data_IF_815197476268
#
_entry.id   IF_815197476268
#
_cell.length_a   1.000
_cell.length_b   1.000
_cell.length_c   1.000
_cell.angle_alpha   90.00
_cell.angle_beta   90.00
_cell.angle_gamma   90.00
#
_symmetry.space_group_name_H-M   'P 1'
#
loop_
_entity.id
_entity.type
_entity.pdbx_description
1 polymer ?
#
# COMPACT_ATOMS: atom_id res chain seq x y z
N UNK A 1 -10.60 -20.48 7.55
CA UNK A 1 -9.58 -20.57 8.50
C UNK A 1 -8.09 -21.02 7.91
N UNK A 2 -8.07 -21.75 6.74
CA UNK A 2 -6.83 -22.40 6.15
C UNK A 2 -6.33 -20.86 5.18
N UNK A 3 -7.18 -20.58 4.62
CA UNK A 3 -6.77 -19.39 4.18
C UNK A 3 -5.95 -18.23 4.39
N UNK A 4 -7.21 -17.46 5.85
CA UNK A 4 -6.42 -16.83 6.65
C UNK A 4 -4.94 -17.47 7.37
N UNK A 5 -4.86 -18.55 7.69
CA UNK A 5 -3.36 -18.85 8.17
C UNK A 5 -2.45 -18.62 6.92
N UNK A 6 -2.48 -19.60 5.78
CA UNK A 6 -1.66 -18.73 4.53
C UNK A 6 -1.73 -17.45 4.60
N UNK A 7 -2.59 -16.68 4.75
CA UNK A 7 -2.04 -14.96 4.17
C UNK A 7 -1.29 -14.44 5.41
N UNK A 8 -1.53 -14.73 6.49
CA UNK A 8 -0.71 -13.89 7.45
C UNK A 8 0.54 -14.32 7.58
N UNK A 9 0.91 -15.84 7.23
CA UNK A 9 2.06 -16.23 6.93
C UNK A 9 2.88 -15.84 5.77
N UNK A 10 2.07 -15.33 4.78
CA UNK A 10 2.99 -14.82 3.61
C UNK A 10 3.35 -12.99 4.45
N UNK A 11 2.41 -12.63 4.56
CA UNK A 11 2.30 -11.19 5.70
C UNK A 11 3.66 -11.04 6.43
N UNK A 12 3.77 -12.23 7.09
CA UNK A 12 4.99 -12.01 8.31
C UNK A 12 6.05 -12.28 7.61
N UNK A 13 6.29 -13.22 6.40
CA UNK A 13 7.87 -13.59 5.57
C UNK A 13 7.81 -12.09 5.06
N UNK A 14 7.03 -11.38 4.41
CA UNK A 14 7.25 -9.79 3.67
C UNK A 14 7.92 -9.00 4.80
N UNK A 15 7.26 -9.20 6.29
CA UNK A 15 7.71 -8.17 6.71
C UNK A 15 9.24 -8.27 7.39
N UNK A 16 9.87 -9.60 7.55
CA UNK A 16 10.52 -10.09 7.34
C UNK A 16 11.45 -9.88 6.73
N UNK A 17 11.27 -9.89 5.13
CA UNK A 17 11.97 -9.08 3.81
C UNK A 17 12.34 -8.23 4.14
N UNK A 18 11.49 -7.09 4.34
CA UNK A 18 11.56 -5.38 4.87
C UNK A 18 12.56 -5.48 5.72
N UNK A 19 12.41 -5.93 7.05
CA UNK A 19 13.66 -5.97 8.07
C UNK A 19 15.22 -6.78 7.17
N UNK A 20 14.88 -7.63 6.55
CA UNK A 20 16.32 -8.00 6.02
C UNK A 20 17.02 -6.86 5.24
N UNK A 21 15.88 -6.04 4.23
CA UNK A 21 16.82 -4.66 3.36
C UNK A 21 17.25 -3.84 4.10
N UNK A 22 16.06 -3.10 5.15
CA UNK A 22 16.67 -2.44 6.22
C UNK A 22 17.56 -2.30 6.82
N UNK A 23 18.03 -3.87 7.73
CA UNK A 23 18.31 -3.91 8.45
C UNK A 23 19.93 -5.36 8.39
N UNK A 24 19.70 -6.25 7.36
CA UNK A 24 20.22 -6.73 6.72
C UNK A 24 19.81 -8.10 8.31
N UNK A 25 18.68 -8.19 8.85
CA UNK A 25 18.33 -9.12 9.79
C UNK A 25 18.02 -10.57 9.22
N UNK A 26 18.10 -11.83 9.66
CA UNK A 26 17.79 -13.00 8.88
C UNK A 26 16.14 -12.82 9.05
N UNK A 27 15.75 -13.45 7.36
CA UNK A 27 14.30 -13.42 7.25
C UNK A 27 13.46 -13.76 8.10
N UNK A 28 13.49 -15.00 8.08
CA UNK A 28 13.11 -16.08 9.34
C UNK A 28 12.73 -15.19 11.18
N UNK A 29 13.98 -14.93 11.68
CA UNK A 29 13.90 -14.65 12.59
C UNK A 29 13.06 -13.36 12.68
N UNK A 30 13.58 -12.33 11.90
CA UNK A 30 12.61 -11.25 12.09
C UNK A 30 11.21 -11.55 11.83
N UNK A 31 10.99 -12.03 10.94
CA UNK A 31 9.13 -12.80 10.89
C UNK A 31 8.90 -13.08 12.02
N UNK A 32 9.61 -14.08 12.93
CA UNK A 32 9.36 -14.77 14.04
C UNK A 32 9.46 -13.70 15.03
N UNK A 33 10.24 -12.57 15.15
CA UNK A 33 9.95 -11.53 16.24
C UNK A 33 8.51 -10.54 15.86
N UNK A 34 8.37 -9.95 14.71
CA UNK A 34 7.12 -9.38 14.49
C UNK A 34 5.83 -10.38 14.77
N UNK A 35 5.65 -11.70 14.71
CA UNK A 35 5.02 -12.48 15.06
C UNK A 35 4.71 -12.71 16.48
N UNK A 36 5.95 -12.15 17.09
CA UNK A 36 6.00 -12.23 18.60
C UNK A 36 5.26 -11.06 19.48
N UNK A 37 5.50 -9.69 18.77
CA UNK A 37 5.24 -8.68 19.22
C UNK A 37 3.85 -8.57 18.68
N UNK A 38 3.41 -8.85 17.48
CA UNK A 38 1.87 -9.43 17.71
C UNK A 38 1.02 -10.19 18.22
N UNK A 39 1.41 -11.32 18.42
CA UNK A 39 0.87 -11.83 19.29
C UNK A 39 0.63 -11.46 20.67
N UNK A 40 1.71 -10.27 21.46
CA UNK A 40 1.80 -10.07 22.63
C UNK A 40 0.28 -8.79 22.72
N UNK A 41 0.52 -8.05 21.74
CA UNK A 41 -0.29 -6.87 22.08
C UNK A 41 -1.42 -6.94 21.36
N UNK A 42 -2.02 -8.11 20.43
CA UNK A 42 -3.25 -8.88 20.27
C UNK A 42 -3.89 -9.70 21.61
N UNK A 43 -3.31 -10.71 22.18
CA UNK A 43 -3.45 -11.20 23.62
C UNK A 43 -3.84 -10.11 24.64
N UNK A 44 -3.22 -9.10 24.87
CA UNK A 44 -3.32 -7.83 25.82
C UNK A 44 -4.45 -7.25 25.32
N UNK A 45 -4.61 -6.52 24.46
CA UNK A 45 -5.57 -5.73 24.30
C UNK A 45 -6.65 -6.28 23.48
N UNK A 46 -6.75 -7.44 22.63
CA UNK A 46 -8.40 -7.89 22.06
C UNK A 46 -8.32 -7.51 20.40
N UNK A 47 -9.43 -7.31 19.68
CA UNK A 47 -9.79 -6.69 18.66
C UNK A 47 -9.59 -5.24 18.94
N UNK A 48 -10.13 -4.27 19.77
CA UNK A 48 -9.81 -3.12 19.99
C UNK A 48 -8.24 -2.43 19.92
N UNK A 49 -7.48 -3.47 20.28
CA UNK A 49 -5.75 -3.21 20.04
C UNK A 49 -5.41 -3.26 18.81
N UNK A 50 -5.93 -4.17 17.78
CA UNK A 50 -6.25 -4.22 16.95
C UNK A 50 -6.48 -3.27 15.81
N UNK A 51 -7.97 -2.82 15.94
CA UNK A 51 -8.08 -1.13 15.64
C UNK A 51 -7.34 -0.33 15.77
N UNK A 52 -6.74 -0.09 16.60
CA UNK A 52 -5.91 1.33 16.84
C UNK A 52 -4.56 0.88 16.31
N UNK A 53 -3.92 -0.11 16.09
CA UNK A 53 -2.76 -0.12 15.55
C UNK A 53 -2.78 -0.20 14.07
N UNK A 54 -4.10 -0.71 13.53
CA UNK A 54 -3.84 -0.01 12.49
C UNK A 54 -4.93 1.18 11.78
N UNK A 55 -5.50 1.94 12.40
CA UNK A 55 -5.82 3.40 12.16
C UNK A 55 -4.66 4.05 12.77
N UNK A 56 -3.57 3.53 13.48
CA UNK A 56 -2.30 4.43 13.83
C UNK A 56 -1.53 4.43 12.28
N UNK A 57 -1.28 2.84 12.12
CA UNK A 57 -0.58 3.01 10.40
C UNK A 57 -1.05 3.21 9.77
N UNK A 58 -2.92 3.32 9.51
CA UNK A 58 -3.38 3.89 8.05
C UNK A 58 -3.16 5.49 8.03
N UNK A 59 -3.29 6.03 9.06
CA UNK A 59 -2.65 7.42 9.49
C UNK A 59 -1.02 8.05 8.64
N UNK A 60 -0.73 6.95 9.38
CA UNK A 60 0.78 7.16 9.17
C UNK A 60 1.48 6.98 7.46
N UNK A 61 0.82 5.96 7.07
CA UNK A 61 1.01 5.61 5.73
C UNK A 61 0.05 6.62 4.16
N UNK A 62 -1.01 7.22 5.13
CA UNK A 62 -1.37 8.05 4.33
C UNK A 62 -0.71 9.38 4.36
N UNK A 63 -0.23 9.96 5.55
CA UNK A 63 0.55 11.19 5.45
C UNK A 63 1.83 10.87 4.93
N UNK A 64 2.57 9.63 4.91
CA UNK A 64 4.00 10.00 4.32
C UNK A 64 3.44 10.08 2.91
N UNK A 65 2.70 8.80 2.10
CA UNK A 65 2.57 8.73 0.71
C UNK A 65 1.99 10.62 0.51
N UNK A 66 1.07 11.00 1.04
CA UNK A 66 0.93 12.33 0.51
C UNK A 66 2.38 13.04 0.69
N UNK A 67 3.07 13.15 1.78
CA UNK A 67 4.33 13.59 1.91
C UNK A 67 5.32 13.42 0.69
N UNK A 68 5.58 12.25 0.43
CA UNK A 68 6.25 11.96 -0.77
C UNK A 68 6.08 12.57 -2.08
N UNK A 69 4.67 12.34 -2.31
CA UNK A 69 4.26 13.07 -3.52
C UNK A 69 3.85 14.53 -3.59
N UNK A 70 4.11 15.47 -2.40
CA UNK A 70 4.14 17.00 -2.34
C UNK A 70 5.72 16.98 -2.61
N UNK A 71 6.52 16.57 -1.59
CA UNK A 71 7.87 16.52 -2.08
C UNK A 71 8.50 16.45 -3.45
N UNK A 72 7.87 15.26 -4.18
CA UNK A 72 8.18 14.82 -5.50
C UNK A 72 7.87 15.95 -6.42
N UNK A 73 6.77 16.59 -6.50
CA UNK A 73 6.22 17.48 -6.66
C UNK A 73 7.25 19.14 -6.66
N UNK A 74 7.83 18.98 -5.69
CA UNK A 74 7.92 20.73 -5.69
C UNK A 74 9.63 20.55 -5.78
N UNK A 75 10.47 19.04 -5.48
CA UNK A 75 11.52 19.30 -6.31
C UNK A 75 11.74 19.33 -7.82
N UNK A 76 10.44 18.66 -8.49
CA UNK A 76 10.65 18.92 -9.67
C UNK A 76 10.02 19.96 -10.13
N UNK A 77 9.74 21.42 -9.59
CA UNK A 77 9.89 22.42 -9.79
C UNK A 77 8.48 22.59 -10.11
N UNK A 78 7.56 21.80 -9.70
CA UNK A 78 6.06 21.97 -9.47
C UNK A 78 5.03 20.85 -9.95
N UNK A 79 3.90 20.61 -10.15
CA UNK A 79 2.75 20.17 -10.95
C UNK A 79 3.13 19.98 -12.07
N UNK A 80 3.07 20.90 -13.11
CA UNK A 80 3.27 21.11 -14.63
C UNK A 80 4.47 20.45 -14.67
N UNK A 81 5.49 20.48 -14.39
CA UNK A 81 6.56 20.24 -14.61
C UNK A 81 6.69 18.30 -13.91
N UNK A 82 6.27 18.14 -12.93
CA UNK A 82 5.98 16.57 -12.69
C UNK A 82 4.81 15.92 -13.41
N UNK A 83 3.57 16.00 -14.30
CA UNK A 83 3.11 16.10 -14.66
C UNK A 83 3.58 16.30 -16.31
N UNK A 84 4.52 16.54 -16.94
CA UNK A 84 5.10 16.83 -17.94
C UNK A 84 6.40 15.60 -18.43
N UNK A 85 6.77 15.30 -16.82
CA UNK A 85 7.95 13.98 -17.06
C UNK A 85 7.26 12.90 -16.85
N UNK A 86 5.84 12.71 -16.50
CA UNK A 86 5.49 11.47 -15.86
C UNK A 86 5.67 11.04 -17.88
N UNK A 87 5.50 9.69 -18.26
CA UNK A 87 5.51 9.04 -19.21
C UNK A 87 3.91 8.75 -19.98
N UNK A 88 3.59 8.90 -21.12
CA UNK A 88 2.61 8.95 -21.77
C UNK A 88 1.59 7.39 -20.63
N UNK A 89 2.51 6.23 -20.88
CA UNK A 89 1.65 5.24 -19.69
C UNK A 89 1.42 5.72 -18.67
N UNK A 90 2.00 6.20 -17.87
CA UNK A 90 2.01 6.82 -16.95
C UNK A 90 0.58 7.41 -15.92
N UNK A 91 0.29 7.86 -17.24
CA UNK A 91 -0.94 8.92 -17.12
C UNK A 91 -2.44 8.33 -17.55
N UNK A 92 -2.13 7.38 -18.24
CA UNK A 92 -3.41 6.20 -18.41
C UNK A 92 -4.14 5.30 -17.20
N UNK A 93 -5.29 5.41 -17.10
CA UNK A 93 -5.48 4.11 -16.02
C UNK A 93 -5.68 2.55 -16.94
N UNK A 94 -4.81 2.56 -17.84
CA UNK A 94 -4.96 1.41 -18.26
C UNK A 94 -3.82 1.34 -19.48
N UNK A 95 -2.59 1.30 -19.24
CA UNK A 95 -1.57 1.60 -19.76
C UNK A 95 -0.57 0.60 -21.28
N UNK A 96 -1.69 -0.80 -20.33
CA UNK A 96 -1.77 -2.20 -21.44
C UNK A 96 -3.04 -2.81 -21.26
N UNK A 97 -4.15 -2.06 -21.88
CA UNK A 97 -5.45 -2.80 -22.47
C UNK A 97 -5.11 -3.80 -23.37
N UNK A 98 -4.99 -5.02 -22.65
CA UNK A 98 -4.62 -6.38 -23.23
C UNK A 98 -3.83 -6.69 -24.40
N UNK A 99 -2.83 -5.36 -24.36
CA UNK A 99 -1.98 -5.51 -25.44
C UNK A 99 -0.38 -6.65 -25.01
N UNK A 100 -0.04 -6.63 -23.72
CA UNK A 100 0.79 -7.50 -22.66
C UNK A 100 -0.29 -8.78 -22.12
N UNK A 101 -0.23 -10.08 -22.77
CA UNK A 101 -0.90 -11.33 -22.35
C UNK A 101 -0.27 -11.90 -20.82
N UNK A 102 0.92 -11.29 -20.82
CA UNK A 102 1.83 -11.19 -19.15
C UNK A 102 1.52 -10.32 -17.83
N UNK A 103 0.93 -9.51 -18.58
CA UNK A 103 0.25 -8.27 -17.81
C UNK A 103 -0.79 -6.96 -18.08
N UNK A 104 -1.79 -7.98 -18.17
CA UNK A 104 -3.25 -6.81 -18.85
C UNK A 104 -3.84 -6.36 -17.55
N UNK A 105 -3.39 -4.52 -17.75
CA UNK A 105 -3.98 -3.93 -17.00
C UNK A 105 -5.15 -4.37 -16.72
N UNK A 106 -6.39 -3.95 -17.41
CA UNK A 106 -7.60 -4.41 -17.40
C UNK A 106 -8.16 -5.41 -16.30
N UNK A 107 -6.92 -6.23 -17.05
CA UNK A 107 -8.01 -7.76 -16.10
C UNK A 107 -6.65 -8.07 -14.47
N UNK A 108 -6.00 -7.00 -14.42
CA UNK A 108 -4.97 -6.90 -13.09
C UNK A 108 -6.76 -6.20 -12.03
N UNK A 109 -7.03 -5.00 -12.78
CA UNK A 109 -7.83 -4.28 -12.16
C UNK A 109 -9.07 -5.36 -11.59
N UNK A 110 -9.26 -5.74 -12.42
CA UNK A 110 -10.86 -6.64 -12.34
C UNK A 110 -10.67 -7.62 -11.56
N UNK A 111 -9.45 -8.31 -11.26
CA UNK A 111 -9.19 -9.37 -10.50
C UNK A 111 -8.59 -9.20 -9.30
N UNK A 112 -7.77 -8.23 -9.27
CA UNK A 112 -6.78 -7.70 -8.02
C UNK A 112 -7.84 -6.86 -7.30
N UNK A 113 -7.92 -5.37 -7.97
CA UNK A 113 -8.67 -4.21 -7.70
C UNK A 113 -10.11 -4.39 -6.97
N UNK A 114 -10.73 -5.23 -7.84
CA UNK A 114 -12.29 -5.62 -7.98
C UNK A 114 -12.31 -6.59 -7.09
N UNK A 115 -12.50 -8.24 -7.46
CA UNK A 115 -12.87 -9.33 -7.08
C UNK A 115 -11.72 -9.66 -5.78
N UNK A 116 -10.82 -9.60 -6.31
CA UNK A 116 -9.74 -9.84 -4.45
C UNK A 116 -10.40 -8.89 -3.19
N UNK A 117 -10.57 -7.60 -3.67
CA UNK A 117 -10.91 -6.79 -2.79
C UNK A 117 -12.17 -6.91 -1.98
N UNK A 118 -13.32 -7.23 -2.60
CA UNK A 118 -14.55 -7.64 -2.69
C UNK A 118 -14.84 -9.09 -1.86
N UNK A 119 -13.42 -10.12 -2.31
CA UNK A 119 -13.30 -11.41 -1.73
C UNK A 119 -12.80 -11.27 -0.31
N UNK A 120 -12.02 -10.39 -0.05
CA UNK A 120 -10.93 -9.91 1.19
C UNK A 120 -12.34 -9.50 2.01
N UNK A 121 -13.08 -8.39 1.74
CA UNK A 121 -14.15 -7.87 3.01
C UNK A 121 -15.27 -8.98 3.52
N UNK A 122 -15.07 -9.56 2.76
CA UNK A 122 -16.62 -10.87 2.40
C UNK A 122 -15.65 -12.00 3.34
N UNK A 123 -14.62 -12.71 2.88
CA UNK A 123 -14.07 -14.00 3.49
C UNK A 123 -12.89 -13.29 5.12
N UNK A 124 -12.74 -12.03 5.29
CA UNK A 124 -12.12 -12.14 6.76
C UNK A 124 -12.83 -11.79 7.05
N UNK A 125 -13.52 -12.57 8.24
CA UNK A 125 -14.21 -12.77 9.71
C UNK A 125 -13.48 -11.74 10.13
N UNK A 126 -11.99 -11.10 10.62
CA UNK A 126 -11.38 -10.14 11.34
C UNK A 126 -12.06 -8.87 10.44
N UNK A 127 -12.25 -8.35 9.39
CA UNK A 127 -12.68 -7.50 8.97
C UNK A 127 -14.31 -7.24 9.17
N UNK A 128 -15.08 -8.42 8.96
CA UNK A 128 -16.22 -8.36 9.08
C UNK A 128 -16.99 -7.97 10.13
N UNK A 129 -16.35 -8.35 11.27
CA UNK A 129 -16.40 -7.69 12.79
C UNK A 129 -16.26 -6.42 13.03
N UNK A 130 -15.61 -5.92 12.11
CA UNK A 130 -15.15 -4.09 12.80
C UNK A 130 -16.42 -3.42 12.07
N UNK A 131 -17.40 -3.93 10.88
CA UNK A 131 -18.25 -3.18 10.73
C UNK A 131 -19.75 -3.57 11.42
N UNK A 132 -19.30 -4.90 12.34
CA UNK A 132 -20.77 -5.36 13.39
C UNK A 132 -20.25 -5.06 14.58
N UNK A 133 -19.20 -4.38 14.58
CA UNK A 133 -19.20 -3.71 15.97
C UNK A 133 -19.64 -1.68 16.16
N UNK A 134 -20.05 -1.87 14.68
CA UNK A 134 -20.76 -0.40 14.68
C UNK A 134 -22.04 -0.12 15.59
N UNK A 135 -22.10 0.92 16.55
CA UNK A 135 -23.59 0.97 17.46
C UNK A 135 -24.86 0.80 16.76
N UNK A 136 -24.78 0.78 15.00
CA UNK A 136 -26.22 0.87 14.47
C UNK A 136 -25.69 0.11 13.10
N UNK A 137 -26.50 -0.46 12.66
CA UNK A 137 -26.25 -1.04 11.25
C UNK A 137 -26.52 0.21 9.99
N UNK A 138 -26.89 1.21 10.49
CA UNK A 138 -26.74 2.66 9.66
C UNK A 138 -25.75 2.79 9.54
N UNK A 139 -24.41 2.98 10.87
CA UNK A 139 -23.20 3.33 11.06
C UNK A 139 -22.82 2.58 10.36
N UNK A 140 -22.87 1.34 10.12
CA UNK A 140 -22.12 0.36 9.93
C UNK A 140 -21.59 0.38 8.18
N UNK A 141 -23.39 0.82 7.43
CA UNK A 141 -23.34 1.06 6.20
C UNK A 141 -22.34 2.18 5.92
N UNK A 142 -22.62 3.16 6.46
CA UNK A 142 -21.95 4.63 6.05
C UNK A 142 -20.50 4.47 5.95
N UNK A 143 -20.04 3.56 7.38
CA UNK A 143 -18.72 2.89 7.35
C UNK A 143 -18.22 2.24 6.37
N UNK A 144 -18.87 1.36 5.50
CA UNK A 144 -18.06 0.53 4.45
C UNK A 144 -18.39 1.27 3.14
N UNK A 145 -19.29 2.43 3.26
CA UNK A 145 -19.26 3.44 2.03
C UNK A 145 -18.58 4.25 1.78
N UNK A 146 -17.95 4.84 3.02
CA UNK A 146 -16.78 5.85 3.37
C UNK A 146 -15.22 5.25 2.96
N UNK A 147 -15.16 3.37 3.12
CA UNK A 147 -13.74 2.45 3.42
C UNK A 147 -14.13 2.66 1.60
N UNK A 148 -14.86 2.46 0.79
CA UNK A 148 -14.80 2.34 -0.44
C UNK A 148 -14.93 3.26 -1.09
N UNK A 149 -15.77 4.57 -0.73
CA UNK A 149 -15.99 6.08 -2.31
C UNK A 149 -14.45 6.37 -1.47
N UNK A 150 -13.94 6.82 0.03
CA UNK A 150 -12.96 7.81 -0.13
C UNK A 150 -11.55 7.01 0.19
N UNK A 151 -11.52 6.18 1.58
CA UNK A 151 -10.11 5.54 1.63
C UNK A 151 -9.60 4.47 0.87
N UNK A 152 -10.63 3.68 0.20
CA UNK A 152 -9.94 3.16 -1.03
C UNK A 152 -9.03 3.80 -1.74
N UNK A 153 -10.01 4.83 -3.02
CA UNK A 153 -9.16 5.96 -3.34
C UNK A 153 -8.07 6.77 -3.21
N UNK A 154 -8.33 7.08 -1.77
CA UNK A 154 -7.27 8.18 -1.32
C UNK A 154 -5.86 7.03 -1.17
N UNK A 155 -5.93 5.67 -0.49
CA UNK A 155 -5.10 4.90 -0.50
C UNK A 155 -4.44 4.32 -1.41
N UNK A 156 -4.95 4.00 -2.38
CA UNK A 156 -4.60 4.09 -4.04
C UNK A 156 -3.65 4.48 -4.84
N UNK A 157 -4.29 5.93 -4.44
CA UNK A 157 -3.16 7.17 -5.26
C UNK A 157 -2.18 7.71 -4.00
N UNK A 158 -2.05 7.42 -2.97
CA UNK A 158 -1.10 7.50 -1.82
C UNK A 158 -0.22 6.03 -1.91
N UNK A 159 -0.65 4.97 -2.71
CA UNK A 159 0.50 3.95 -2.45
C UNK A 159 0.71 4.24 -4.30
N UNK A 160 0.00 4.62 -4.55
CA UNK A 160 0.63 4.70 -6.68
C UNK A 160 1.84 5.89 -6.76
N UNK A 161 1.71 6.88 -5.63
CA UNK A 161 2.36 8.03 -5.34
C UNK A 161 4.13 8.24 -5.71
N UNK A 162 4.57 6.72 -5.02
CA UNK A 162 5.98 6.68 -4.80
C UNK A 162 6.46 6.41 -6.19
N UNK A 163 5.52 5.49 -6.55
CA UNK A 163 5.64 5.32 -8.57
C UNK A 163 5.88 6.41 -9.41
N UNK A 164 5.17 7.09 -9.28
CA UNK A 164 4.82 7.83 -10.07
C UNK A 164 5.59 9.20 -10.17
N UNK A 165 6.21 9.39 -8.53
CA UNK A 165 7.39 10.14 -8.55
C UNK A 165 9.01 9.55 -9.05
N UNK A 166 8.60 8.47 -8.56
CA UNK A 166 10.37 7.33 -8.97
C UNK A 166 10.68 7.84 -10.30
N UNK A 167 9.27 7.45 -11.18
CA UNK A 167 9.00 7.42 -12.57
C UNK A 167 9.17 8.80 -13.35
N UNK A 168 8.99 9.62 -12.54
CA UNK A 168 9.18 11.03 -13.07
C UNK A 168 10.74 11.35 -13.08
N UNK A 169 10.68 11.48 -11.66
CA UNK A 169 12.76 11.56 -11.10
C UNK A 169 13.42 10.74 -12.06
N UNK A 170 12.91 9.22 -12.70
CA UNK A 170 14.21 8.97 -13.27
C UNK A 170 14.19 9.13 -14.87
N UNK A 171 12.58 9.57 -15.62
CA UNK A 171 12.33 11.02 -16.82
C UNK A 171 12.86 12.17 -16.94
N UNK A 172 13.26 12.89 -15.39
CA UNK A 172 14.17 13.96 -15.48
C UNK A 172 15.85 13.84 -14.87
N UNK A 173 16.29 12.31 -15.50
CA UNK A 173 17.64 12.20 -15.11
C UNK A 173 18.21 12.59 -13.38
N UNK A 174 16.94 12.38 -12.97
CA UNK A 174 17.40 12.23 -11.32
C UNK A 174 17.68 11.21 -10.61
N UNK A 175 17.63 10.01 -11.51
CA UNK A 175 17.37 8.70 -10.51
C UNK A 175 17.50 7.64 -11.91
N UNK A 176 18.63 7.13 -11.42
CA UNK A 176 18.92 5.43 -12.52
C UNK A 176 17.80 5.00 -12.91
N UNK A 177 18.11 4.79 -14.54
CA UNK A 177 17.11 4.46 -15.44
C UNK A 177 16.56 2.70 -14.50
N UNK A 178 17.57 1.94 -14.13
CA UNK A 178 17.51 0.40 -13.94
C UNK A 178 16.89 0.31 -12.39
N UNK A 179 15.85 1.40 -11.70
CA UNK A 179 15.44 0.78 -10.80
C UNK A 179 14.41 0.06 -10.81
N UNK A 180 14.22 -1.42 -10.23
CA UNK A 180 13.56 -2.40 -9.61
C UNK A 180 11.97 -1.63 -9.32
N UNK A 181 11.13 -2.22 -9.69
CA UNK A 181 9.69 -1.28 -9.51
C UNK A 181 9.32 -2.08 -8.15
N UNK A 182 9.94 -2.67 -7.50
CA UNK A 182 9.75 -3.37 -6.00
C UNK A 182 10.29 -2.39 -4.91
N UNK A 183 11.33 -1.63 -5.67
CA UNK A 183 12.31 -0.58 -4.60
C UNK A 183 12.07 0.30 -5.17
N UNK A 184 11.30 1.18 -6.36
CA UNK A 184 10.67 2.47 -6.61
C UNK A 184 10.58 3.46 -5.58
N UNK A 185 9.63 2.92 -4.76
CA UNK A 185 8.90 4.08 -3.41
C UNK A 185 10.51 3.97 -2.53
N UNK A 186 11.02 3.14 -2.09
CA UNK A 186 11.94 3.39 -1.37
C UNK A 186 13.48 4.21 -1.58
N UNK A 187 13.72 4.18 -2.88
CA UNK A 187 14.70 5.01 -3.88
C UNK A 187 14.08 5.93 -3.82
N UNK A 188 12.68 6.42 -4.84
CA UNK A 188 12.28 7.75 -4.44
C UNK A 188 12.12 8.53 -3.13
N UNK A 189 11.42 7.53 -1.90
CA UNK A 189 11.83 8.24 -0.68
C UNK A 189 13.07 8.57 -0.21
N UNK A 190 13.86 8.06 -0.12
CA UNK A 190 15.27 7.95 0.23
C UNK A 190 16.12 9.44 -0.54
N UNK A 191 16.31 9.18 -1.92
CA UNK A 191 16.26 10.35 -2.66
C UNK A 191 15.71 11.81 -1.93
N UNK A 192 14.09 12.09 -1.57
CA UNK A 192 13.54 13.07 -1.40
C UNK A 192 13.89 13.27 0.21
N UNK A 193 14.64 12.55 0.82
CA UNK A 193 14.67 12.52 2.40
C UNK A 193 16.18 12.90 2.49
N UNK A 194 17.08 12.98 1.81
CA UNK A 194 18.28 13.55 1.85
C UNK A 194 18.31 15.05 1.65
N UNK A 195 19.43 15.32 3.04
CA UNK A 195 19.48 16.79 3.25
C UNK A 195 20.42 17.88 2.33
#
# INVERSE_FOLDING_TARGET
MIYLIGYVGVNLFTMGKVLNILLGWPIIASAILVAAISAVYVTAGGQTSVIMTDLFQGIMLLTTGILILFLGINYLGGLEQFWGHLPRTHRLAFPNFNSDPSFPSVGIFWQDGMANTAMFFFLNQGFAMRFMSAKSMMDGRKAILVVVLVLMPAAAIVVASGGWVAKALVHAGMLPPNIREDEAFFVASEFLSKP
#
